data_IF_773539934282
#
_entry.id   IF_773539934282
#
_cell.length_a   1.000
_cell.length_b   1.000
_cell.length_c   1.000
_cell.angle_alpha   90.00
_cell.angle_beta   90.00
_cell.angle_gamma   90.00
#
_symmetry.space_group_name_H-M   'P 1'
#
loop_
_entity.id
_entity.type
_entity.pdbx_description
1 polymer ?
#
# COMPACT_ATOMS: atom_id res chain seq x y z
N UNK A 1 -15.92 6.88 -17.14
CA UNK A 1 -15.10 6.38 -18.55
C UNK A 1 -13.88 7.50 -18.39
N UNK A 2 -14.07 8.29 -19.11
CA UNK A 2 -12.51 9.52 -18.92
C UNK A 2 -11.58 9.50 -18.00
N UNK A 3 -12.33 9.53 -16.78
CA UNK A 3 -11.13 9.58 -15.37
C UNK A 3 -10.21 8.49 -15.10
N UNK A 4 -10.74 7.09 -15.33
CA UNK A 4 -9.75 5.76 -15.45
C UNK A 4 -8.85 5.29 -16.35
N UNK A 5 -9.48 6.50 -17.97
CA UNK A 5 -8.45 6.48 -18.47
C UNK A 5 -7.33 7.11 -18.43
N UNK A 6 -7.34 8.46 -17.98
CA UNK A 6 -6.67 9.09 -17.45
C UNK A 6 -5.44 8.82 -16.05
N UNK A 7 -5.80 8.31 -15.35
CA UNK A 7 -5.18 7.67 -14.33
C UNK A 7 -4.40 6.44 -14.78
N UNK A 8 -5.32 5.60 -15.44
CA UNK A 8 -3.92 4.60 -16.31
C UNK A 8 -3.13 5.44 -16.80
N UNK A 9 -3.41 6.40 -18.12
CA UNK A 9 -2.09 6.74 -18.60
C UNK A 9 -1.52 7.51 -17.42
N UNK A 10 -1.53 8.23 -16.86
CA UNK A 10 -0.59 9.10 -15.50
C UNK A 10 0.34 7.80 -14.65
N UNK A 11 -0.80 6.55 -14.42
CA UNK A 11 0.45 5.34 -13.75
C UNK A 11 1.25 4.63 -15.04
N UNK A 12 1.21 4.85 -16.39
CA UNK A 12 1.69 4.08 -17.17
C UNK A 12 3.00 5.14 -17.56
N UNK A 13 2.58 6.38 -17.51
CA UNK A 13 3.53 7.70 -17.59
C UNK A 13 4.78 7.69 -16.21
N UNK A 14 4.14 7.21 -15.15
CA UNK A 14 4.70 6.89 -13.65
C UNK A 14 5.83 6.34 -13.37
N UNK A 15 5.21 4.93 -14.29
CA UNK A 15 6.04 3.57 -14.33
C UNK A 15 7.17 3.62 -15.35
N UNK A 16 7.13 4.65 -16.40
CA UNK A 16 8.50 5.17 -17.40
C UNK A 16 9.34 5.36 -16.67
N UNK A 17 9.40 5.70 -14.97
CA UNK A 17 10.56 6.24 -14.69
C UNK A 17 10.66 5.17 -13.38
N UNK A 18 12.25 5.52 -12.61
CA UNK A 18 12.42 5.24 -11.17
C UNK A 18 11.32 5.39 -10.41
N UNK A 19 10.71 3.99 -9.37
CA UNK A 19 10.30 4.56 -8.09
C UNK A 19 11.27 5.51 -7.51
N UNK A 20 10.94 5.96 -6.23
CA UNK A 20 11.20 6.81 -5.53
C UNK A 20 11.75 5.89 -4.19
N UNK A 21 12.43 6.12 -4.03
CA UNK A 21 13.36 5.95 -2.74
C UNK A 21 12.78 6.12 -1.50
N UNK A 22 12.55 5.29 -0.29
CA UNK A 22 12.13 5.90 1.06
C UNK A 22 13.54 6.19 1.81
N UNK A 23 13.31 5.40 2.91
CA UNK A 23 14.37 5.78 4.20
C UNK A 23 14.09 4.63 5.16
N UNK A 24 15.34 4.17 5.85
CA UNK A 24 15.42 3.72 6.71
C UNK A 24 14.65 4.25 8.32
N UNK A 25 14.01 4.82 8.53
CA UNK A 25 12.91 5.71 9.41
C UNK A 25 11.85 4.95 10.21
N UNK A 26 11.96 3.42 10.28
CA UNK A 26 10.90 2.70 10.78
C UNK A 26 9.25 3.54 10.80
N UNK A 27 8.63 3.31 9.51
CA UNK A 27 7.23 3.93 9.01
C UNK A 27 6.87 3.44 7.99
N UNK A 28 6.18 2.69 8.07
CA UNK A 28 5.36 2.08 7.05
C UNK A 28 3.95 2.38 6.87
N UNK A 29 3.86 2.49 5.62
CA UNK A 29 2.40 2.51 4.45
C UNK A 29 1.45 1.59 4.42
N UNK A 30 0.52 1.24 4.87
CA UNK A 30 -0.13 0.20 4.61
C UNK A 30 -1.48 0.94 3.21
N UNK A 31 -1.30 0.16 2.08
CA UNK A 31 -2.06 0.37 1.05
C UNK A 31 -3.00 -0.73 1.23
N UNK A 32 -4.85 -0.55 1.10
CA UNK A 32 -5.70 -1.48 1.48
C UNK A 32 -6.21 -1.53 0.69
N UNK A 33 -6.85 -2.36 0.29
CA UNK A 33 -8.37 -2.64 -0.16
C UNK A 33 -9.40 -3.11 0.55
N UNK A 34 -10.04 -2.79 1.31
CA UNK A 34 -10.74 -2.92 2.48
C UNK A 34 -11.93 -3.86 2.14
N UNK A 35 -12.42 -3.50 1.11
CA UNK A 35 -13.70 -4.29 0.21
C UNK A 35 -12.90 -6.13 0.04
N UNK A 36 -11.95 -6.45 0.17
CA UNK A 36 -11.01 -6.96 0.14
C UNK A 36 -10.64 -7.85 1.14
N UNK A 37 -9.67 -7.16 1.91
CA UNK A 37 -9.13 -7.34 3.10
C UNK A 37 -9.93 -7.19 4.20
N UNK A 38 -9.21 -7.82 5.28
CA UNK A 38 -9.71 -7.44 6.55
C UNK A 38 -8.52 -6.60 7.45
N UNK A 39 -9.20 -5.21 7.53
CA UNK A 39 -8.31 -4.26 7.74
C UNK A 39 -7.68 -4.46 9.43
N UNK A 40 -8.94 -5.06 10.08
CA UNK A 40 -8.40 -5.23 12.00
C UNK A 40 -7.23 -6.48 11.79
N UNK A 41 -7.66 -7.42 11.14
CA UNK A 41 -7.16 -8.34 11.05
C UNK A 41 -5.22 -8.18 10.58
N UNK A 42 -5.38 -6.98 9.62
CA UNK A 42 -3.91 -6.80 9.30
C UNK A 42 -3.49 -5.88 10.41
N UNK A 43 -3.94 -4.80 10.87
CA UNK A 43 -3.82 -4.41 12.07
C UNK A 43 -3.12 -5.16 13.23
N UNK A 44 -3.68 -5.84 13.78
CA UNK A 44 -3.41 -7.02 14.84
C UNK A 44 -2.49 -7.78 14.61
N UNK A 45 -2.07 -8.37 13.18
CA UNK A 45 -1.22 -9.48 12.71
C UNK A 45 0.09 -8.57 12.96
N UNK A 46 0.09 -7.16 12.07
CA UNK A 46 1.33 -6.93 12.00
C UNK A 46 1.71 -6.21 13.46
N UNK A 47 0.94 -5.65 14.29
CA UNK A 47 1.19 -5.27 15.61
C UNK A 47 1.92 -6.93 16.27
N UNK A 48 1.18 -7.60 16.16
CA UNK A 48 1.44 -8.96 17.19
C UNK A 48 2.85 -9.48 16.62
N UNK A 49 3.46 -9.64 15.06
CA UNK A 49 4.42 -10.09 15.07
C UNK A 49 5.68 -9.04 14.74
N UNK A 50 5.59 -7.07 14.24
CA UNK A 50 6.60 -6.43 14.49
C UNK A 50 6.97 -5.52 15.73
N UNK A 51 5.78 -5.04 16.80
CA UNK A 51 5.50 -4.87 18.02
C UNK A 51 5.91 -3.30 17.61
N UNK A 52 5.94 -2.41 18.38
CA UNK A 52 6.00 -0.95 18.57
C UNK A 52 7.41 -0.49 17.29
N UNK A 53 8.04 -1.27 17.36
CA UNK A 53 9.12 -1.20 15.73
C UNK A 53 8.51 0.34 14.70
N UNK A 54 7.57 -0.01 14.34
CA UNK A 54 7.25 0.77 12.96
C UNK A 54 6.12 1.77 13.96
N UNK A 55 5.91 3.05 12.97
CA UNK A 55 4.90 3.93 13.06
C UNK A 55 4.28 3.84 11.68
N UNK A 56 2.93 3.04 12.15
CA UNK A 56 2.26 2.50 10.57
C UNK A 56 1.36 3.56 10.22
N UNK A 57 1.17 4.29 9.16
CA UNK A 57 0.01 5.08 8.28
C UNK A 57 -0.42 4.02 7.44
N UNK A 58 -1.79 4.05 7.21
CA UNK A 58 -2.61 3.67 6.28
C UNK A 58 -3.93 4.13 5.28
N UNK A 59 -3.71 4.00 4.37
CA UNK A 59 -4.56 4.66 3.61
C UNK A 59 -5.24 3.29 2.70
N UNK A 60 -7.09 3.45 2.64
CA UNK A 60 -7.62 2.35 2.62
C UNK A 60 -8.56 2.63 1.21
N UNK A 61 -8.60 1.79 0.34
CA UNK A 61 -9.74 2.16 -0.74
C UNK A 61 -11.02 1.39 0.06
N UNK A 62 -12.41 2.17 -0.58
CA UNK A 62 -13.67 1.15 -0.36
C UNK A 62 -14.64 1.87 -1.38
N UNK A 63 -15.46 0.75 -2.23
CA UNK A 63 -16.39 1.49 -2.32
C UNK A 63 -17.76 1.01 -1.85
N UNK A 64 -17.73 0.72 -1.01
CA UNK A 64 -19.12 0.94 0.15
C UNK A 64 -19.07 1.99 1.18
N UNK A 65 -20.42 2.43 1.49
CA UNK A 65 -20.49 3.50 2.76
C UNK A 65 -20.48 2.37 3.95
N UNK A 66 -19.01 2.04 4.82
CA UNK A 66 -19.15 1.23 5.77
C UNK A 66 -18.40 1.54 7.08
N UNK A 67 -18.74 1.79 8.52
CA UNK A 67 -18.07 2.13 9.40
C UNK A 67 -17.34 0.60 10.25
N UNK A 68 -15.79 1.72 9.90
CA UNK A 68 -15.22 0.57 10.78
C UNK A 68 -14.86 0.90 11.92
N UNK A 69 -14.45 -0.19 12.50
CA UNK A 69 -14.37 -0.22 14.55
C UNK A 69 -12.79 0.66 14.43
N UNK A 70 -11.68 0.50 14.03
CA UNK A 70 -10.25 0.86 13.31
C UNK A 70 -10.53 1.95 11.99
N UNK A 71 -9.83 3.06 11.94
CA UNK A 71 -10.09 3.82 11.18
C UNK A 71 -8.74 3.77 10.41
N UNK A 72 -7.95 3.84 9.57
CA UNK A 72 -7.40 4.16 8.48
C UNK A 72 -7.33 5.25 8.54
N UNK A 73 -5.69 5.51 8.41
CA UNK A 73 -5.62 7.39 8.34
C UNK A 73 -6.71 8.09 7.61
N UNK A 74 -6.53 7.24 6.57
CA UNK A 74 -7.69 8.16 5.26
C UNK A 74 -8.28 7.07 4.59
N UNK A 75 -9.60 7.15 4.19
CA UNK A 75 -10.36 6.47 3.44
C UNK A 75 -10.74 7.09 2.03
N UNK A 76 -10.45 6.27 1.14
CA UNK A 76 -10.80 6.98 0.14
C UNK A 76 -11.86 6.33 -1.34
N UNK A 77 -12.37 6.83 -1.71
CA UNK A 77 -13.32 6.08 -2.76
C UNK A 77 -12.67 6.44 -4.19
N UNK A 78 -13.61 6.06 -5.41
CA UNK A 78 -12.93 6.04 -6.63
C UNK A 78 -13.14 7.66 -7.06
N UNK A 79 -14.56 8.49 -6.60
CA UNK A 79 -14.80 9.90 -6.91
C UNK A 79 -13.49 10.75 -6.11
N UNK A 80 -12.90 10.52 -4.95
CA UNK A 80 -11.93 11.27 -4.44
C UNK A 80 -10.29 11.65 -5.55
N UNK A 81 -10.70 11.19 -6.34
CA UNK A 81 -9.97 11.56 -7.87
C UNK A 81 -10.40 12.70 -8.11
N UNK A 82 -9.81 13.48 -8.45
CA UNK A 82 -10.12 14.67 -10.00
C UNK A 82 -10.59 14.39 -11.48
N UNK A 83 -11.06 14.97 -11.99
CA UNK A 83 -11.46 14.76 -13.33
C UNK A 83 -10.00 14.60 -13.95
N UNK A 84 -9.20 15.26 -13.82
CA UNK A 84 -7.58 15.34 -14.03
C UNK A 84 -7.32 13.79 -13.89
N UNK A 85 -7.64 13.00 -13.03
CA UNK A 85 -7.08 12.23 -12.13
C UNK A 85 -6.23 12.31 -11.35
N UNK A 86 -6.33 13.56 -10.75
CA UNK A 86 -5.32 14.25 -9.35
C UNK A 86 -5.95 13.40 -8.14
N UNK A 87 -5.14 12.94 -7.15
CA UNK A 87 -5.21 13.10 -5.90
C UNK A 87 -5.95 14.64 -5.32
N UNK A 88 -7.26 14.28 -4.67
CA UNK A 88 -7.65 15.86 -4.59
C UNK A 88 -7.56 15.93 -2.67
N UNK A 89 -7.53 14.90 -2.07
CA UNK A 89 -7.43 15.10 -0.75
C UNK A 89 -5.86 15.41 0.00
N UNK A 90 -5.90 16.00 0.51
CA UNK A 90 -4.61 16.69 0.52
C UNK A 90 -4.01 16.28 2.32
N UNK A 91 -4.82 15.50 2.54
CA UNK A 91 -4.30 14.53 3.95
C UNK A 91 -3.85 12.98 2.97
N UNK A 92 -4.33 12.55 2.36
CA UNK A 92 -4.11 11.73 1.03
C UNK A 92 -2.52 12.11 0.49
N UNK A 93 -2.27 12.97 0.18
CA UNK A 93 -1.16 13.84 -0.50
C UNK A 93 0.18 14.03 0.48
N UNK A 94 -0.20 14.54 1.42
CA UNK A 94 0.68 14.25 3.06
C UNK A 94 1.28 12.94 3.04
N UNK A 95 0.39 11.97 3.12
CA UNK A 95 0.64 10.61 3.25
C UNK A 95 1.67 9.75 2.47
N UNK A 96 1.36 10.07 0.73
CA UNK A 96 2.11 9.80 -0.06
C UNK A 96 3.38 10.82 -0.22
N UNK A 97 3.65 11.96 -0.03
CA UNK A 97 4.63 12.29 0.23
C UNK A 97 6.12 11.66 1.30
N UNK A 98 5.47 11.47 2.19
CA UNK A 98 6.21 11.13 3.28
C UNK A 98 7.13 9.93 2.38
N UNK A 99 8.31 9.94 2.76
CA UNK A 99 9.59 8.30 2.88
C UNK A 99 9.03 7.63 4.09
N UNK A 100 9.04 6.03 4.13
CA UNK A 100 8.33 4.79 4.39
C UNK A 100 9.73 4.56 4.16
N UNK A 101 10.38 3.16 4.95
CA UNK A 101 10.52 2.27 4.75
C UNK A 101 10.42 0.95 4.26
N UNK A 102 9.02 0.71 4.54
CA UNK A 102 8.21 -0.34 3.91
C UNK A 102 6.53 0.01 3.37
N UNK A 103 6.37 -0.24 2.15
CA UNK A 103 5.14 0.03 1.88
C UNK A 103 4.69 -1.58 1.44
N UNK A 104 3.38 -2.16 2.40
CA UNK A 104 2.85 -3.29 2.10
C UNK A 104 1.65 -2.87 1.48
N UNK A 105 1.36 -3.80 0.89
CA UNK A 105 -0.19 -3.73 -1.19
C UNK A 105 -0.60 -5.05 -0.61
N UNK A 106 -2.00 -4.73 -0.04
CA UNK A 106 -3.19 -5.44 0.37
C UNK A 106 -4.29 -5.22 -1.00
N UNK A 107 -4.10 -5.58 -2.30
CA UNK A 107 -4.69 -5.13 -3.53
C UNK A 107 -4.05 -6.12 -4.19
N UNK A 108 -4.51 -6.28 -5.57
CA UNK A 108 -3.95 -6.88 -6.56
C UNK A 108 -3.52 -6.03 -7.64
N UNK A 109 -2.99 -6.60 -8.48
CA UNK A 109 -2.69 -5.74 -10.12
C UNK A 109 -3.40 -5.10 -10.53
N UNK A 110 -4.85 -5.36 -10.35
CA UNK A 110 -5.91 -4.91 -11.22
C UNK A 110 -5.97 -3.63 -11.08
N UNK A 111 -5.90 -3.34 -9.01
CA UNK A 111 -6.33 -2.39 -8.46
C UNK A 111 -6.01 -0.64 -9.11
N UNK A 112 -6.13 -0.40 -10.15
CA UNK A 112 -5.90 0.75 -10.72
C UNK A 112 -5.22 1.98 -9.72
N UNK A 113 -6.26 2.20 -8.62
CA UNK A 113 -5.67 3.69 -7.81
C UNK A 113 -5.25 3.05 -6.51
N UNK A 114 -5.09 1.96 -6.04
CA UNK A 114 -4.15 1.93 -5.32
C UNK A 114 -2.47 1.59 -6.09
N UNK A 115 -2.50 1.07 -7.11
CA UNK A 115 -1.36 1.08 -8.05
C UNK A 115 -0.58 2.16 -8.15
N UNK A 116 -1.48 3.46 -8.71
CA UNK A 116 -1.38 4.61 -8.78
C UNK A 116 -1.02 5.44 -7.53
N UNK A 117 -1.59 5.22 -6.36
CA UNK A 117 -1.31 5.63 -5.15
C UNK A 117 0.54 4.95 -4.90
N UNK A 118 0.48 3.60 -5.13
CA UNK A 118 1.61 3.17 -4.37
C UNK A 118 2.94 3.21 -5.79
N UNK A 119 2.32 3.91 -6.62
CA UNK A 119 3.64 4.07 -7.91
C UNK A 119 4.50 6.21 -7.59
N UNK A 120 3.49 6.33 -6.57
CA UNK A 120 3.70 7.63 -6.15
C UNK A 120 4.47 7.74 -4.56
N UNK A 121 4.25 7.05 -3.71
CA UNK A 121 4.86 6.60 -2.78
C UNK A 121 6.23 6.17 -2.71
N UNK A 122 7.08 6.72 -1.47
CA UNK A 122 8.58 7.17 -1.46
C UNK A 122 8.73 5.40 -0.78
N UNK A 123 9.05 4.48 -1.23
CA UNK A 123 9.80 3.31 0.07
C UNK A 123 11.36 2.86 -0.58
N UNK A 124 11.70 2.22 0.59
CA UNK A 124 13.42 1.08 0.33
C UNK A 124 12.57 -0.14 -0.35
N UNK A 125 11.41 -0.82 0.32
CA UNK A 125 10.97 -2.32 -0.01
C UNK A 125 9.53 -1.76 -0.07
N UNK A 126 9.26 -2.64 -0.96
CA UNK A 126 7.24 -2.82 -1.53
C UNK A 126 7.25 -4.20 -1.29
N UNK A 127 6.15 -4.28 -0.08
CA UNK A 127 6.02 -6.06 -0.66
C UNK A 127 4.52 -5.85 -0.59
N UNK A 128 4.01 -7.24 -1.31
CA UNK A 128 2.96 -7.61 -1.78
C UNK A 128 2.53 -9.53 -2.31
N UNK A 129 1.34 -9.44 -2.53
CA UNK A 129 1.44 -10.90 -2.88
C UNK A 129 1.72 -11.23 -3.96
N UNK A 130 1.90 -12.49 -4.44
CA UNK A 130 1.95 -13.05 -5.79
C UNK A 130 0.92 -12.06 -6.88
N UNK A 131 -0.20 -12.18 -6.97
CA UNK A 131 -1.12 -11.18 -8.00
C UNK A 131 -0.80 -9.70 -8.13
N UNK A 132 0.32 -9.12 -7.08
CA UNK A 132 0.84 -7.74 -7.19
C UNK A 132 1.62 -7.53 -8.50
N UNK A 133 1.05 -6.35 -8.48
CA UNK A 133 1.98 -5.70 -10.15
C UNK A 133 3.24 -5.54 -9.90
N UNK A 134 3.75 -6.31 -10.83
CA UNK A 134 5.20 -6.59 -10.75
C UNK A 134 6.57 -5.42 -11.16
N UNK A 135 6.12 -4.32 -11.53
CA UNK A 135 6.92 -3.19 -11.40
C UNK A 135 6.89 -2.20 -10.03
N UNK A 136 5.73 -2.66 -9.44
CA UNK A 136 5.34 -2.16 -8.33
C UNK A 136 5.78 -2.96 -6.61
N UNK A 137 6.36 -3.93 -6.85
CA UNK A 137 6.18 -5.02 -5.67
C UNK A 137 7.74 -5.39 -5.95
N UNK A 138 8.47 -4.97 -4.77
CA UNK A 138 9.80 -6.07 -5.00
C UNK A 138 10.20 -6.81 -3.84
N UNK A 139 9.17 -7.50 -3.08
CA UNK A 139 9.09 -8.65 -2.33
C UNK A 139 7.40 -9.37 -3.02
N UNK A 140 7.37 -10.37 -2.96
CA UNK A 140 6.25 -11.35 -3.08
C UNK A 140 6.44 -12.37 -2.27
N UNK A 141 4.97 -12.38 -1.66
CA UNK A 141 4.48 -13.80 -0.81
C UNK A 141 3.88 -14.24 -1.08
N UNK A 142 3.16 -15.39 -0.85
CA UNK A 142 2.88 -16.83 -1.32
C UNK A 142 2.21 -16.82 -0.34
N UNK A 143 1.14 -16.10 0.37
CA UNK A 143 0.26 -16.24 1.21
C UNK A 143 -1.57 -16.00 0.98
N UNK A 144 -2.04 -17.33 1.75
CA UNK A 144 -3.65 -16.86 1.34
C UNK A 144 -4.09 -15.82 1.89
N UNK A 145 -4.88 -14.11 1.16
CA UNK A 145 -5.46 -13.08 1.39
C UNK A 145 -6.34 -13.45 2.87
N UNK A 146 -6.54 -14.69 2.95
CA UNK A 146 -7.55 -14.73 4.59
C UNK A 146 -6.52 -14.65 6.02
N UNK A 147 -5.31 -14.97 5.13
CA UNK A 147 -4.37 -15.52 6.48
C UNK A 147 -3.40 -14.38 6.54
N UNK A 148 -3.52 -13.34 7.07
CA UNK A 148 -2.45 -11.87 8.01
C UNK A 148 -1.32 -12.38 8.62
N UNK A 149 -1.29 -13.43 9.18
CA UNK A 149 -0.52 -14.14 10.67
C UNK A 149 0.55 -14.71 9.58
N UNK A 150 0.63 -15.60 8.69
CA UNK A 150 1.45 -15.97 7.56
C UNK A 150 1.84 -15.41 6.75
N UNK A 151 1.65 -14.51 6.13
CA UNK A 151 1.70 -13.12 5.63
C UNK A 151 3.08 -12.32 6.09
N UNK A 152 2.20 -11.87 7.72
CA UNK A 152 3.57 -11.22 8.24
C UNK A 152 4.26 -11.87 8.58
N UNK A 153 4.42 -13.27 8.94
CA UNK A 153 5.90 -14.24 9.65
C UNK A 153 6.61 -14.12 8.28
N UNK A 154 6.18 -14.44 6.98
CA UNK A 154 7.35 -14.84 6.03
C UNK A 154 7.97 -13.36 5.46
N UNK A 155 6.53 -12.01 5.94
CA UNK A 155 7.37 -10.78 5.51
C UNK A 155 8.36 -10.65 6.09
N UNK A 156 8.26 -10.66 7.64
CA UNK A 156 9.14 -10.46 9.28
C UNK A 156 10.72 -11.61 8.43
N UNK A 157 10.94 -12.73 8.03
CA UNK A 157 11.66 -13.43 7.76
C UNK A 157 12.53 -12.98 6.70
N UNK A 158 11.84 -12.36 4.95
CA UNK A 158 12.59 -12.04 4.21
C UNK A 158 12.63 -10.56 4.84
N UNK A 159 12.50 -9.57 5.06
CA UNK A 159 12.75 -8.23 5.39
C UNK A 159 14.24 -7.89 6.36
N UNK A 160 14.13 -9.09 7.19
CA UNK A 160 15.36 -9.36 8.22
C UNK A 160 16.70 -9.82 7.13
N UNK A 161 16.35 -11.02 6.59
CA UNK A 161 17.61 -10.80 5.70
C UNK A 161 17.99 -9.76 4.46
N UNK A 162 17.08 -8.92 4.20
CA UNK A 162 17.48 -8.04 2.76
C UNK A 162 17.98 -7.09 4.00
N UNK A 163 17.70 -6.33 5.26
CA UNK A 163 18.28 -5.97 6.55
C UNK A 163 19.59 -6.24 6.01
N UNK A 164 20.47 -7.35 6.52
CA UNK A 164 21.47 -8.01 7.09
C UNK A 164 22.57 -7.13 5.79
N UNK A 165 21.88 -7.77 4.45
CA UNK A 165 22.59 -7.33 3.39
C UNK A 165 23.03 -6.15 2.62
N UNK A 166 22.18 -5.37 3.49
CA UNK A 166 22.02 -3.90 2.75
C UNK A 166 22.49 -2.84 3.41
#
# INVERSE_FOLDING_TARGET
>A
MLKKIIVQYKLKKRLASPLQSGENNKKVLFLVNVDEFDFESIHEKFQELFQDKYAVRSIAFTQHKKKYKEQPDHFFHTKDFSFFGEISADKMKSIIQKKYEYVFQFFNQEHLYLNYISSNSKANLRVGFEDAHSQLTDLFLNANKNDMRLFFEEAKKYLEIIKKSA
#
